data_IF_273202872931
#
_entry.id   IF_273202872931
#
_cell.length_a   1.000
_cell.length_b   1.000
_cell.length_c   1.000
_cell.angle_alpha   90.00
_cell.angle_beta   90.00
_cell.angle_gamma   90.00
#
_symmetry.space_group_name_H-M   'P 1'
#
loop_
_entity.id
_entity.type
_entity.pdbx_description
1 polymer ?
#
# COMPACT_ATOMS: atom_id res chain seq x y z
N UNK A 1 9.66 -13.88 -63.93
CA UNK A 1 9.43 -12.15 -63.25
C UNK A 1 8.93 -12.51 -62.07
N UNK A 2 10.21 -12.10 -61.71
CA UNK A 2 10.70 -10.64 -60.98
C UNK A 2 9.29 -10.06 -59.81
N UNK A 3 9.79 -9.56 -58.74
CA UNK A 3 10.55 -9.03 -58.22
C UNK A 3 9.98 -9.17 -56.92
N UNK A 4 10.66 -9.11 -55.68
CA UNK A 4 11.45 -7.79 -54.80
C UNK A 4 10.64 -7.49 -53.69
N UNK A 5 10.84 -7.99 -52.38
CA UNK A 5 11.71 -7.11 -51.52
C UNK A 5 11.00 -5.97 -51.17
N UNK A 6 10.97 -6.05 -49.81
CA UNK A 6 11.72 -5.06 -48.87
C UNK A 6 10.91 -5.05 -47.48
N UNK A 7 11.39 -5.77 -46.79
CA UNK A 7 11.44 -5.81 -45.11
C UNK A 7 12.30 -5.69 -44.36
N UNK A 8 13.42 -4.54 -44.59
CA UNK A 8 14.17 -3.70 -43.72
C UNK A 8 13.71 -3.39 -42.86
N UNK A 9 13.45 -3.25 -41.60
CA UNK A 9 13.19 -2.36 -40.78
C UNK A 9 14.56 -3.26 -39.48
N UNK A 10 15.45 -2.44 -39.37
CA UNK A 10 15.91 -2.65 -37.99
C UNK A 10 15.58 -2.18 -36.80
N UNK A 11 15.32 -3.06 -35.90
CA UNK A 11 15.40 -2.42 -34.53
C UNK A 11 16.66 -1.40 -34.17
N UNK A 12 16.53 -0.30 -33.85
CA UNK A 12 17.15 0.92 -33.41
C UNK A 12 17.29 0.34 -32.08
N UNK A 13 18.18 -0.36 -31.55
CA UNK A 13 18.74 -0.60 -29.72
C UNK A 13 18.82 0.80 -29.44
N UNK A 14 17.67 1.56 -28.57
CA UNK A 14 18.47 2.49 -27.94
C UNK A 14 19.63 2.13 -26.81
N UNK A 15 20.08 3.15 -26.82
CA UNK A 15 21.75 2.60 -26.13
C UNK A 15 21.18 3.01 -24.55
N UNK A 16 21.80 2.42 -23.35
CA UNK A 16 21.74 2.33 -22.11
C UNK A 16 21.70 3.88 -21.55
N UNK A 17 22.46 4.03 -21.72
CA UNK A 17 23.29 5.84 -21.01
C UNK A 17 21.90 6.93 -21.83
N UNK A 18 20.97 6.45 -22.54
CA UNK A 18 19.76 7.94 -22.89
C UNK A 18 18.23 7.75 -21.71
N UNK A 19 18.37 6.15 -21.73
CA UNK A 19 17.51 6.13 -20.18
C UNK A 19 17.97 6.65 -19.01
N UNK A 20 19.36 6.52 -18.80
CA UNK A 20 19.48 7.57 -17.28
C UNK A 20 19.58 8.90 -17.52
N UNK A 21 19.43 9.69 -18.54
CA UNK A 21 20.05 11.45 -18.45
C UNK A 21 18.64 11.52 -18.23
N UNK A 22 17.10 10.99 -19.00
CA UNK A 22 15.90 11.40 -18.53
C UNK A 22 15.56 11.28 -16.88
N UNK A 23 16.36 10.44 -16.02
CA UNK A 23 15.87 10.87 -14.77
C UNK A 23 17.04 12.02 -14.22
N UNK A 24 17.64 12.70 -14.67
CA UNK A 24 18.28 13.97 -13.46
C UNK A 24 17.68 15.18 -14.12
N UNK A 25 16.45 15.33 -14.68
CA UNK A 25 16.01 16.41 -14.74
C UNK A 25 14.42 16.54 -14.01
N UNK A 26 14.36 16.90 -12.78
CA UNK A 26 13.66 17.53 -11.57
C UNK A 26 13.68 17.97 -10.97
N UNK A 27 13.41 19.02 -10.89
CA UNK A 27 13.73 19.91 -9.18
C UNK A 27 13.46 19.20 -7.98
N UNK A 28 14.52 19.24 -7.18
CA UNK A 28 14.31 18.60 -6.08
C UNK A 28 13.34 19.46 -4.67
N UNK A 29 11.95 19.22 -4.83
CA UNK A 29 11.14 20.37 -4.24
C UNK A 29 9.95 19.76 -4.08
N UNK A 30 8.91 19.26 -3.44
CA UNK A 30 7.64 19.53 -3.64
C UNK A 30 6.59 18.17 -3.89
N UNK A 31 6.59 16.95 -3.15
CA UNK A 31 5.40 15.58 -3.68
C UNK A 31 5.99 14.72 -2.35
N UNK A 32 7.00 14.57 -1.47
CA UNK A 32 6.85 13.64 -0.77
C UNK A 32 6.06 13.47 0.77
N UNK A 33 5.25 15.17 1.20
CA UNK A 33 4.72 15.28 2.29
C UNK A 33 3.05 15.17 2.01
N UNK A 34 2.74 14.96 0.52
CA UNK A 34 1.01 14.78 0.40
C UNK A 34 0.98 13.08 0.64
N UNK A 35 2.04 11.98 -0.06
CA UNK A 35 1.80 11.35 -0.09
C UNK A 35 1.39 10.42 1.95
N UNK A 36 2.24 10.79 2.14
CA UNK A 36 2.64 9.63 4.04
C UNK A 36 1.50 10.01 4.44
N UNK A 37 0.88 11.42 4.74
CA UNK A 37 -0.20 11.80 5.55
C UNK A 37 -1.34 11.13 5.10
N UNK A 38 -1.52 10.87 3.83
CA UNK A 38 -2.92 9.83 3.33
C UNK A 38 -2.86 8.82 3.35
N UNK A 39 -1.86 7.99 3.87
CA UNK A 39 -1.83 6.45 3.82
C UNK A 39 -2.34 5.98 5.44
N UNK A 40 -1.92 7.22 6.07
CA UNK A 40 -2.43 6.61 7.74
C UNK A 40 -3.86 7.58 8.25
N UNK A 41 -4.69 8.33 7.09
CA UNK A 41 -6.01 9.04 6.81
C UNK A 41 -6.65 8.20 6.11
N UNK A 42 -5.81 7.60 5.76
CA UNK A 42 -6.83 6.67 4.51
C UNK A 42 -7.87 4.86 5.36
N UNK A 43 -7.82 5.48 6.79
CA UNK A 43 -8.06 3.77 7.45
C UNK A 43 -8.96 4.89 8.74
N UNK A 44 -9.59 5.86 8.63
CA UNK A 44 -10.60 6.41 9.62
C UNK A 44 -10.60 5.19 11.20
N UNK A 45 -10.86 4.01 11.09
CA UNK A 45 -11.28 3.19 12.18
C UNK A 45 -10.19 1.81 12.08
N UNK A 46 -8.84 2.15 12.10
CA UNK A 46 -8.11 1.06 12.53
C UNK A 46 -8.39 -0.54 13.09
N UNK A 47 -9.08 -0.06 14.26
CA UNK A 47 -9.17 -0.96 15.26
C UNK A 47 -10.53 -1.77 14.71
N UNK A 48 -11.35 -1.35 14.01
CA UNK A 48 -12.05 -1.92 13.15
C UNK A 48 -12.15 -2.97 12.29
N UNK A 49 -11.16 -2.23 11.29
CA UNK A 49 -10.93 -2.75 10.08
C UNK A 49 -9.86 -4.15 10.57
N UNK A 50 -8.94 -4.00 11.54
CA UNK A 50 -7.89 -4.81 11.69
C UNK A 50 -8.63 -6.24 12.81
N UNK A 51 -10.14 -6.02 13.16
CA UNK A 51 -10.58 -6.99 13.85
C UNK A 51 -11.47 -7.46 12.77
N UNK A 52 -12.11 -6.97 11.85
CA UNK A 52 -12.53 -7.60 10.78
C UNK A 52 -11.83 -8.09 9.51
N UNK A 53 -10.48 -7.81 9.61
CA UNK A 53 -9.50 -8.53 8.61
C UNK A 53 -9.24 -10.00 9.79
N UNK A 54 -9.08 -9.72 10.72
CA UNK A 54 -8.38 -11.15 11.38
C UNK A 54 -9.86 -12.31 11.69
N UNK A 55 -10.92 -11.96 12.19
CA UNK A 55 -11.98 -12.59 11.72
C UNK A 55 -12.56 -13.19 10.33
N UNK A 56 -12.03 -12.50 9.02
CA UNK A 56 -12.20 -12.57 7.69
C UNK A 56 -11.04 -13.97 7.49
N UNK A 57 -10.03 -13.64 8.10
CA UNK A 57 -8.80 -14.81 7.79
C UNK A 57 -8.81 -15.80 8.74
N UNK A 58 -9.37 -15.75 10.42
CA UNK A 58 -10.18 -16.81 10.87
C UNK A 58 -11.23 -17.75 10.00
N UNK A 59 -11.78 -17.23 9.51
CA UNK A 59 -13.07 -17.79 8.46
C UNK A 59 -12.45 -18.64 7.69
N UNK A 60 -11.19 -17.92 6.57
CA UNK A 60 -10.75 -18.32 5.67
C UNK A 60 -10.09 -19.52 6.37
N UNK A 61 -9.12 -20.13 7.05
CA UNK A 61 -8.54 -20.77 7.67
C UNK A 61 -9.55 -22.36 7.95
N UNK A 62 -11.04 -21.88 8.28
CA UNK A 62 -11.98 -22.96 8.53
C UNK A 62 -11.86 -23.13 7.51
N UNK A 63 -12.67 -22.54 6.87
CA UNK A 63 -13.35 -23.07 5.44
C UNK A 63 -12.58 -23.87 4.37
N UNK A 64 -11.34 -23.61 5.05
CA UNK A 64 -9.75 -24.15 3.92
C UNK A 64 -10.09 -25.75 4.54
N UNK A 65 -10.40 -26.11 5.87
CA UNK A 65 -10.58 -27.50 6.54
C UNK A 65 -11.05 -28.22 6.43
N UNK A 66 -12.34 -27.66 5.57
CA UNK A 66 -13.44 -28.89 5.61
C UNK A 66 -14.37 -28.17 4.18
N UNK A 67 -14.87 -29.39 3.06
CA UNK A 67 -16.16 -28.62 2.18
C UNK A 67 -17.50 -28.18 3.30
N UNK A 68 -17.87 -27.19 2.39
CA UNK A 68 -19.37 -26.42 2.99
C UNK A 68 -20.32 -27.20 2.25
N UNK A 69 -21.33 -27.48 2.76
CA UNK A 69 -22.75 -27.85 2.25
C UNK A 69 -23.51 -26.17 1.88
N UNK A 70 -24.51 -26.35 1.52
CA UNK A 70 -25.01 -25.02 0.41
C UNK A 70 -25.76 -23.95 1.61
N UNK A 71 -26.12 -24.50 2.87
CA UNK A 71 -26.47 -23.81 4.14
C UNK A 71 -25.20 -23.01 4.10
N UNK A 72 -23.76 -23.43 4.59
CA UNK A 72 -22.79 -22.81 5.27
C UNK A 72 -22.64 -21.44 4.10
N UNK A 73 -22.19 -22.67 2.56
CA UNK A 73 -21.73 -21.32 1.64
C UNK A 73 -23.17 -20.15 1.39
N UNK A 74 -24.34 -20.21 1.81
CA UNK A 74 -25.09 -18.89 1.83
C UNK A 74 -24.52 -18.55 3.11
N UNK A 75 -24.88 -18.66 4.01
CA UNK A 75 -24.68 -17.97 5.51
C UNK A 75 -22.65 -17.45 5.46
N UNK A 76 -21.88 -17.98 4.90
CA UNK A 76 -20.53 -17.45 4.06
C UNK A 76 -20.59 -16.20 3.58
N UNK A 77 -21.30 -16.14 1.94
CA UNK A 77 -21.34 -15.16 1.37
C UNK A 77 -22.21 -14.16 2.48
N UNK A 78 -23.10 -14.37 3.25
CA UNK A 78 -23.60 -13.23 3.92
C UNK A 78 -22.51 -12.58 5.00
N UNK A 79 -21.63 -13.46 5.42
CA UNK A 79 -20.96 -13.06 6.63
C UNK A 79 -19.62 -12.40 5.49
N UNK A 80 -19.38 -12.33 3.91
CA UNK A 80 -18.65 -11.70 3.25
C UNK A 80 -18.82 -10.55 3.19
N UNK A 81 -20.13 -10.72 2.95
CA UNK A 81 -21.05 -8.99 2.01
C UNK A 81 -21.32 -8.21 3.14
N UNK A 82 -21.02 -8.74 4.76
CA UNK A 82 -21.46 -7.94 5.62
C UNK A 82 -19.64 -7.26 6.04
N UNK A 83 -19.02 -8.25 6.23
CA UNK A 83 -17.85 -7.69 6.30
C UNK A 83 -17.50 -6.76 5.42
N UNK A 84 -17.39 -6.64 4.00
CA UNK A 84 -17.18 -5.55 3.05
C UNK A 84 -17.94 -4.47 3.29
N UNK A 85 -19.26 -4.54 3.66
CA UNK A 85 -19.78 -3.41 4.13
C UNK A 85 -19.24 -2.87 5.62
N UNK A 86 -18.88 -3.38 6.38
CA UNK A 86 -18.71 -2.87 7.68
C UNK A 86 -17.22 -2.54 7.40
N UNK A 87 -16.51 -2.76 6.81
CA UNK A 87 -14.97 -2.95 6.51
C UNK A 87 -15.32 -1.28 5.34
N UNK A 88 -16.33 -0.77 4.96
CA UNK A 88 -15.96 0.55 3.44
C UNK A 88 -16.53 1.50 4.82
N UNK A 89 -17.68 1.38 6.20
CA UNK A 89 -17.70 2.08 6.83
C UNK A 89 -16.46 2.89 7.84
N UNK A 90 -15.00 2.00 7.68
CA UNK A 90 -13.96 2.34 8.62
C UNK A 90 -12.70 3.04 7.58
N UNK A 91 -13.10 3.32 6.20
CA UNK A 91 -12.22 3.50 5.36
C UNK A 91 -12.72 5.10 4.36
N UNK A 92 -11.31 5.79 3.84
CA UNK A 92 -11.87 6.25 3.36
C UNK A 92 -12.41 6.32 1.74
N UNK A 93 -13.07 7.29 1.20
CA UNK A 93 -13.77 6.82 0.18
C UNK A 93 -12.78 6.27 -1.23
N UNK A 94 -11.49 6.56 -1.19
CA UNK A 94 -10.48 5.97 -2.18
C UNK A 94 -10.29 4.57 -1.98
N UNK A 95 -10.05 4.11 -0.55
CA UNK A 95 -10.15 2.74 -0.46
C UNK A 95 -11.03 1.73 -0.36
N UNK A 96 -12.86 2.58 -0.12
CA UNK A 96 -13.83 1.92 -0.95
C UNK A 96 -14.38 1.50 -2.25
N UNK A 97 -13.30 2.55 -2.69
CA UNK A 97 -13.65 2.49 -4.02
C UNK A 97 -12.80 0.84 -4.61
N UNK A 98 -11.40 0.73 -4.32
CA UNK A 98 -10.66 0.22 -4.50
C UNK A 98 -11.29 -1.25 -3.80
N UNK A 99 -11.72 -1.04 -2.50
CA UNK A 99 -12.15 -2.59 -2.28
C UNK A 99 -13.44 -2.98 -3.27
N UNK A 100 -14.38 -2.16 -3.73
CA UNK A 100 -15.53 -2.70 -4.50
C UNK A 100 -14.75 -2.80 -5.30
N UNK A 101 -13.80 -2.49 -6.62
CA UNK A 101 -13.45 -3.08 -7.46
C UNK A 101 -12.88 -4.34 -7.63
N UNK A 102 -12.48 -4.87 -5.99
CA UNK A 102 -11.46 -5.92 -5.57
C UNK A 102 -12.87 -7.12 -5.71
N UNK A 103 -13.67 -6.84 -5.37
CA UNK A 103 -15.05 -7.68 -4.21
C UNK A 103 -16.33 -7.74 -4.91
N UNK A 104 -16.60 -7.91 -6.09
CA UNK A 104 -17.64 -7.35 -6.79
C UNK A 104 -18.66 -8.18 -6.45
N UNK A 105 -19.90 -7.64 -5.63
CA UNK A 105 -20.79 -8.54 -4.95
C UNK A 105 -21.41 -9.92 -6.07
N UNK A 106 -21.76 -10.90 -5.36
CA UNK A 106 -21.85 -12.07 -5.89
C UNK A 106 -23.03 -11.79 -6.61
N UNK A 107 -23.20 -13.19 -7.37
CA UNK A 107 -25.10 -12.94 -8.71
C UNK A 107 -25.91 -13.12 -7.46
N UNK A 108 -26.86 -11.99 -8.01
CA UNK A 108 -28.62 -12.02 -6.97
C UNK A 108 -29.25 -13.51 -7.45
N UNK A 109 -29.18 -14.09 -6.37
CA UNK A 109 -30.33 -15.60 -6.78
C UNK A 109 -29.22 -16.87 -6.46
N UNK A 110 -27.88 -16.76 -6.98
CA UNK A 110 -27.26 -17.59 -6.99
C UNK A 110 -26.16 -18.25 -5.57
N UNK A 111 -25.97 -19.45 -5.41
CA UNK A 111 -25.36 -19.34 -4.33
C UNK A 111 -23.59 -19.74 -4.67
N UNK A 112 -22.92 -19.05 -4.53
CA UNK A 112 -21.39 -19.10 -4.71
C UNK A 112 -21.24 -20.98 -4.84
N UNK A 113 -19.71 -20.79 -5.21
CA UNK A 113 -19.43 -22.79 -5.02
C UNK A 113 -18.15 -22.69 -3.79
N UNK A 114 -17.89 -23.09 -3.76
CA UNK A 114 -17.05 -23.02 -2.08
C UNK A 114 -15.85 -22.73 -2.83
N UNK A 115 -15.26 -22.90 -3.78
CA UNK A 115 -14.08 -22.30 -4.33
C UNK A 115 -14.04 -21.04 -4.89
N UNK A 116 -15.43 -20.28 -5.28
CA UNK A 116 -15.64 -18.75 -5.22
C UNK A 116 -15.86 -18.47 -4.07
N UNK A 117 -16.54 -18.63 -2.87
CA UNK A 117 -16.19 -17.94 -1.97
C UNK A 117 -14.67 -18.42 -1.28
N UNK A 118 -13.81 -19.10 -1.16
CA UNK A 118 -12.80 -18.76 -0.74
C UNK A 118 -11.59 -18.11 -1.55
N UNK A 119 -11.97 -17.69 -2.71
CA UNK A 119 -11.01 -17.31 -3.72
C UNK A 119 -11.29 -15.27 -3.21
N UNK A 120 -12.85 -15.03 -2.98
CA UNK A 120 -13.28 -14.18 -2.43
C UNK A 120 -12.66 -13.37 -1.37
N UNK A 121 -13.13 -14.43 -0.29
CA UNK A 121 -12.22 -14.25 0.88
C UNK A 121 -10.67 -14.55 0.83
N UNK A 122 -9.65 -15.00 -0.14
CA UNK A 122 -8.44 -14.79 0.15
C UNK A 122 -8.09 -13.68 -0.38
N UNK A 123 -8.90 -12.89 -1.49
CA UNK A 123 -8.13 -11.84 -2.33
C UNK A 123 -8.76 -10.54 -1.33
N UNK A 124 -9.88 -10.55 -0.62
CA UNK A 124 -10.23 -9.76 0.87
C UNK A 124 -9.01 -9.52 1.58
N UNK A 125 -8.65 -10.70 2.30
CA UNK A 125 -7.61 -10.93 3.29
C UNK A 125 -6.40 -10.43 2.60
N UNK A 126 -5.65 -10.96 1.02
CA UNK A 126 -4.24 -10.50 0.55
C UNK A 126 -4.24 -8.98 0.67
N UNK A 127 -5.54 -8.40 0.17
CA UNK A 127 -5.91 -6.74 0.40
C UNK A 127 -5.44 -5.92 1.39
N UNK A 128 -6.40 -6.79 2.41
CA UNK A 128 -6.23 -6.10 3.79
C UNK A 128 -5.02 -5.78 4.45
N UNK A 129 -4.26 -6.84 4.47
CA UNK A 129 -2.36 -7.60 4.38
C UNK A 129 -1.48 -6.91 4.03
N UNK A 130 -1.55 -6.23 2.53
CA UNK A 130 -1.44 -4.88 1.66
C UNK A 130 -1.12 -3.99 2.22
N UNK A 131 -2.74 -3.58 2.72
CA UNK A 131 -3.50 -1.57 3.47
C UNK A 131 -2.47 -2.16 4.51
N UNK A 132 -2.59 -3.00 5.68
CA UNK A 132 -1.19 -3.01 6.98
C UNK A 132 -0.15 -2.66 6.61
N UNK A 133 0.64 -3.66 5.76
CA UNK A 133 2.22 -2.81 5.53
C UNK A 133 2.35 -1.86 5.10
N UNK A 134 1.60 -1.59 4.09
CA UNK A 134 1.81 -0.56 3.53
C UNK A 134 1.53 0.99 4.80
N UNK A 135 0.53 0.69 5.44
CA UNK A 135 0.60 2.06 6.65
C UNK A 135 2.08 1.74 7.60
N UNK A 136 2.36 0.44 7.54
CA UNK A 136 3.61 0.18 8.47
C UNK A 136 4.78 0.95 8.05
N UNK A 137 4.76 0.79 6.65
CA UNK A 137 6.00 0.91 5.69
C UNK A 137 6.05 2.57 5.96
N UNK A 138 4.72 3.07 5.79
CA UNK A 138 4.90 4.59 5.82
C UNK A 138 5.15 5.27 7.26
N UNK A 139 4.70 4.69 8.69
CA UNK A 139 5.03 4.99 9.49
C UNK A 139 6.08 4.83 10.11
N UNK A 140 7.16 3.43 9.42
CA UNK A 140 8.68 3.44 10.23
C UNK A 140 9.00 4.40 9.09
N UNK A 141 8.94 5.04 7.70
CA UNK A 141 9.44 6.20 6.66
C UNK A 141 9.42 7.60 7.57
N UNK A 142 8.31 7.31 8.48
CA UNK A 142 8.00 9.04 8.79
C UNK A 142 8.90 8.99 10.36
N UNK A 143 9.25 7.85 10.98
CA UNK A 143 10.00 7.93 12.86
C UNK A 143 11.33 8.01 11.44
N UNK A 144 11.79 7.88 10.76
CA UNK A 144 12.94 7.67 10.43
C UNK A 144 13.65 9.17 9.76
N UNK A 145 12.75 9.76 8.97
CA UNK A 145 12.62 11.12 8.87
C UNK A 145 13.09 11.68 9.95
N UNK A 146 11.58 12.13 10.93
CA UNK A 146 11.62 12.36 12.16
C UNK A 146 13.47 12.37 12.65
N UNK A 147 13.26 11.90 13.31
CA UNK A 147 15.19 10.92 13.29
C UNK A 147 16.11 12.00 12.67
N UNK A 148 16.03 11.58 11.73
CA UNK A 148 17.12 12.26 10.61
C UNK A 148 16.96 14.12 11.06
N UNK A 149 15.70 14.01 10.90
CA UNK A 149 15.67 15.89 11.53
C UNK A 149 16.13 16.37 12.71
N UNK A 150 16.08 15.85 13.44
CA UNK A 150 15.98 15.83 15.05
C UNK A 150 17.76 15.63 15.01
N UNK A 151 18.55 14.90 14.59
CA UNK A 151 19.97 14.41 14.42
C UNK A 151 20.46 16.03 13.61
N UNK A 152 20.07 16.73 12.58
CA UNK A 152 20.62 17.06 12.18
C UNK A 152 20.33 18.78 12.17
N UNK A 153 19.27 19.06 13.47
CA UNK A 153 18.99 20.40 13.86
C UNK A 153 20.08 19.89 15.73
N UNK A 154 20.43 19.12 15.79
CA UNK A 154 21.61 18.73 17.08
C UNK A 154 23.02 19.05 16.50
N UNK A 155 22.91 19.02 15.39
CA UNK A 155 24.25 19.57 14.81
C UNK A 155 24.61 20.98 14.33
N UNK A 156 23.19 21.21 13.85
CA UNK A 156 23.63 23.25 13.73
C UNK A 156 23.51 23.24 15.36
N UNK A 157 22.48 22.91 16.29
CA UNK A 157 22.67 23.29 17.44
C UNK A 157 23.72 23.47 18.24
N UNK A 158 25.10 22.57 18.39
CA UNK A 158 26.10 22.74 18.53
C UNK A 158 27.16 23.77 18.59
N UNK A 159 27.35 24.90 19.15
CA UNK A 159 28.06 25.85 18.96
C UNK A 159 29.52 25.52 18.48
N UNK A 160 30.19 25.44 18.05
CA UNK A 160 31.60 24.63 17.38
C UNK A 160 32.58 25.40 19.01
N UNK A 161 32.64 24.35 19.49
CA UNK A 161 33.61 24.19 20.79
C UNK A 161 35.12 24.53 20.11
N UNK A 162 35.70 25.55 19.55
CA UNK A 162 36.83 26.40 18.97
C UNK A 162 36.96 27.22 19.19
N UNK A 163 36.17 28.17 19.59
CA UNK A 163 36.68 29.62 19.73
C UNK A 163 36.56 30.89 21.23
N UNK A 164 36.77 30.48 22.02
CA UNK A 164 37.29 30.59 23.10
C UNK A 164 38.24 30.17 24.20
N UNK A 165 39.23 31.06 23.68
CA UNK A 165 40.69 30.65 23.99
C UNK A 165 41.73 31.25 23.80
N UNK A 166 41.89 32.37 24.13
CA UNK A 166 42.99 33.38 23.78
C UNK A 166 42.59 34.92 23.51
N UNK A 167 42.06 35.17 24.31
CA UNK A 167 42.20 37.15 24.68
C UNK A 167 43.43 37.22 26.37
N UNK A 168 44.27 36.85 26.18
CA UNK A 168 45.08 37.34 27.47
C UNK A 168 45.04 38.48 27.97
N UNK A 169 45.54 38.01 29.14
CA UNK A 169 45.96 38.89 30.51
C UNK A 169 47.11 39.83 29.58
N UNK A 170 46.85 41.35 29.91
CA UNK A 170 48.11 42.06 30.08
C UNK A 170 47.48 43.32 30.76
N UNK A 171 47.74 43.26 32.27
CA UNK A 171 47.87 44.18 33.10
C UNK A 171 47.58 44.58 34.38
#
# INVERSE_FOLDING_TARGET
MTTDDVFGGEPTAVAPDEVLAAQRGGPPGGRAEGSEDSATQSVQEPAKVLRIGSMVKTLLDEVRAAPLDEKSRVRLKEIYEQSIHDLSEGLSPDLVAELEALAPPFDEGETPSDAELRIAQAQLVGWLEGLFHGIQATLMSQQMAARAQLEEMRQRGLPSAGESGRTGAYL
#
